data_IF_832700366861
#
_entry.id   IF_832700366861
#
_cell.length_a   1.000
_cell.length_b   1.000
_cell.length_c   1.000
_cell.angle_alpha   90.00
_cell.angle_beta   90.00
_cell.angle_gamma   90.00
#
_symmetry.space_group_name_H-M   'P 1'
#
loop_
_entity.id
_entity.type
_entity.pdbx_description
1 polymer ?
#
# COMPACT_ATOMS: atom_id res chain seq x y z
N UNK A 1 3.99 -29.16 -7.62
CA UNK A 1 5.13 -30.40 -7.12
C UNK A 1 4.97 -29.89 -5.64
N UNK A 2 4.87 -30.36 -4.92
CA UNK A 2 4.83 -30.03 -3.16
C UNK A 2 6.60 -30.35 -2.92
N UNK A 3 6.92 -29.33 -2.42
CA UNK A 3 8.67 -29.40 -2.02
C UNK A 3 8.79 -29.61 -0.62
N UNK A 4 9.28 -30.62 -0.50
CA UNK A 4 9.85 -31.70 0.32
C UNK A 4 9.89 -30.51 1.96
N UNK A 5 9.26 -30.47 2.87
CA UNK A 5 9.72 -29.30 4.37
C UNK A 5 11.16 -29.43 4.34
N UNK A 6 11.86 -30.65 4.08
CA UNK A 6 13.10 -30.68 4.89
C UNK A 6 13.96 -29.70 3.80
N UNK A 7 14.03 -30.30 2.71
CA UNK A 7 14.54 -28.90 1.78
C UNK A 7 14.12 -27.61 2.08
N UNK A 8 12.94 -26.98 2.07
CA UNK A 8 12.37 -25.81 2.30
C UNK A 8 13.62 -25.14 3.61
N UNK A 9 13.51 -26.12 4.97
CA UNK A 9 14.41 -25.39 5.77
C UNK A 9 15.98 -25.11 5.65
N UNK A 10 16.06 -25.87 4.78
CA UNK A 10 17.68 -26.17 4.34
C UNK A 10 17.62 -24.66 3.68
N UNK A 11 17.02 -24.76 3.11
CA UNK A 11 16.81 -22.94 1.50
C UNK A 11 17.12 -22.22 2.22
N UNK A 12 15.91 -22.01 3.35
CA UNK A 12 15.94 -20.86 4.44
C UNK A 12 17.02 -20.38 5.07
N UNK A 13 17.94 -21.50 5.81
CA UNK A 13 18.71 -21.51 6.40
C UNK A 13 19.97 -21.23 5.87
N UNK A 14 20.43 -21.66 4.44
CA UNK A 14 21.97 -21.17 3.49
C UNK A 14 21.22 -19.79 3.09
N UNK A 15 20.10 -19.39 2.77
CA UNK A 15 19.73 -18.08 2.37
C UNK A 15 20.11 -17.19 3.93
N UNK A 16 20.05 -17.43 4.67
CA UNK A 16 20.36 -16.65 6.57
C UNK A 16 21.51 -16.34 6.32
N UNK A 17 22.67 -17.53 5.83
CA UNK A 17 23.52 -17.45 6.36
C UNK A 17 24.46 -16.53 5.01
N UNK A 18 23.59 -16.87 4.19
CA UNK A 18 23.78 -16.05 2.93
C UNK A 18 24.30 -14.56 3.14
N UNK A 19 23.13 -14.05 3.94
CA UNK A 19 22.76 -12.62 4.05
C UNK A 19 23.30 -12.37 5.06
N UNK A 20 23.74 -12.75 6.06
CA UNK A 20 24.59 -12.34 7.23
C UNK A 20 26.40 -12.50 7.13
N UNK A 21 26.71 -13.34 5.89
CA UNK A 21 27.83 -13.32 5.51
C UNK A 21 28.22 -12.14 4.54
N UNK A 22 27.05 -11.71 3.33
CA UNK A 22 27.24 -10.96 2.44
C UNK A 22 27.05 -9.57 3.29
N UNK A 23 26.43 -9.24 3.87
CA UNK A 23 25.60 -8.10 4.39
C UNK A 23 25.92 -7.91 5.76
N UNK A 24 26.80 -6.62 6.17
CA UNK A 24 27.03 -6.12 7.80
C UNK A 24 25.61 -4.77 7.98
N UNK A 25 24.98 -5.18 7.93
CA UNK A 25 23.35 -4.39 8.43
C UNK A 25 23.05 -4.34 9.33
N UNK A 26 23.23 -3.63 10.58
CA UNK A 26 22.34 -3.88 11.49
C UNK A 26 20.78 -4.19 11.84
N UNK A 27 19.61 -4.83 12.46
CA UNK A 27 18.59 -5.33 12.15
C UNK A 27 18.65 -6.37 11.25
N UNK A 28 19.06 -7.01 10.64
CA UNK A 28 18.83 -8.23 9.99
C UNK A 28 18.77 -9.43 10.62
N UNK A 29 18.69 -10.04 11.96
CA UNK A 29 18.45 -10.61 12.44
C UNK A 29 17.47 -10.53 13.07
N UNK A 30 17.08 -9.08 13.54
CA UNK A 30 15.66 -8.85 14.05
C UNK A 30 14.73 -8.97 13.28
N UNK A 31 14.99 -9.01 11.50
CA UNK A 31 14.03 -9.24 10.39
C UNK A 31 13.94 -10.55 10.70
N UNK A 32 14.79 -11.66 10.41
CA UNK A 32 14.82 -12.98 10.95
C UNK A 32 14.20 -13.19 12.22
N UNK A 33 14.14 -12.92 13.06
CA UNK A 33 13.36 -12.95 14.40
C UNK A 33 11.84 -12.84 14.52
N UNK A 34 11.47 -11.37 14.12
CA UNK A 34 10.15 -11.00 13.65
C UNK A 34 9.71 -12.03 12.74
N UNK A 35 10.41 -12.24 11.40
CA UNK A 35 9.54 -13.28 10.69
C UNK A 35 9.37 -14.87 11.54
N UNK A 36 10.08 -15.19 11.97
CA UNK A 36 9.87 -16.23 13.06
C UNK A 36 8.41 -16.19 14.04
N UNK A 37 8.45 -15.09 14.80
CA UNK A 37 7.27 -14.63 15.44
C UNK A 37 5.93 -14.93 14.77
N UNK A 38 5.73 -14.07 13.29
CA UNK A 38 4.65 -13.72 12.19
C UNK A 38 4.28 -15.27 11.53
N UNK A 39 5.37 -15.73 11.45
CA UNK A 39 5.42 -17.56 11.39
C UNK A 39 4.14 -18.38 11.98
N UNK A 40 5.29 -18.36 13.86
CA UNK A 40 5.05 -19.33 14.16
C UNK A 40 3.27 -18.53 15.30
N UNK A 41 3.14 -17.16 15.46
CA UNK A 41 1.51 -16.87 15.76
C UNK A 41 0.71 -16.73 14.83
N UNK A 42 0.95 -17.34 13.37
CA UNK A 42 -0.03 -17.46 12.73
C UNK A 42 -0.67 -15.97 11.89
N UNK A 43 -0.43 -14.43 12.45
CA UNK A 43 -0.50 -13.41 11.75
C UNK A 43 -0.86 -12.93 10.80
N UNK A 44 0.55 -13.60 10.38
CA UNK A 44 0.93 -13.53 8.50
C UNK A 44 -0.18 -14.02 7.73
N UNK A 45 -0.36 -15.18 7.85
CA UNK A 45 -1.59 -16.41 7.38
C UNK A 45 -3.14 -15.27 7.19
N UNK A 46 -3.08 -15.09 8.63
CA UNK A 46 -4.56 -14.45 8.89
C UNK A 46 -4.49 -13.26 8.06
N UNK A 47 -3.51 -12.10 7.70
CA UNK A 47 -3.30 -11.10 7.01
C UNK A 47 -3.26 -11.18 5.56
N UNK A 48 -2.18 -12.45 4.90
CA UNK A 48 -2.34 -13.04 3.76
C UNK A 48 -3.75 -13.29 2.94
N UNK A 49 -4.67 -14.20 4.22
CA UNK A 49 -5.76 -14.90 4.05
C UNK A 49 -7.12 -13.14 3.51
N UNK A 50 -6.93 -12.24 4.42
CA UNK A 50 -7.84 -10.85 4.78
C UNK A 50 -7.26 -9.90 3.25
N UNK A 51 -6.41 -10.44 3.23
CA UNK A 51 -6.18 -9.21 1.86
C UNK A 51 -6.91 -9.66 0.40
N UNK A 52 -7.39 -11.02 0.43
CA UNK A 52 -8.22 -11.35 -0.90
C UNK A 52 -9.20 -10.94 -1.01
N UNK A 53 -9.85 -10.85 0.61
CA UNK A 53 -11.33 -10.59 0.96
C UNK A 53 -11.36 -8.90 0.85
N UNK A 54 -10.28 -7.87 0.98
CA UNK A 54 -10.07 -6.79 1.29
C UNK A 54 -10.56 -5.85 0.07
N UNK A 55 -9.15 -6.55 -0.60
CA UNK A 55 -8.79 -6.37 -2.39
C UNK A 55 -9.90 -6.48 -3.23
N UNK A 56 -10.68 -7.64 -3.04
CA UNK A 56 -11.91 -7.77 -3.96
C UNK A 56 -12.63 -6.94 -3.76
N UNK A 57 -13.17 -6.78 -1.99
CA UNK A 57 -13.85 -5.59 -1.57
C UNK A 57 -13.89 -4.31 -2.42
N UNK A 58 -12.62 -3.82 -2.69
CA UNK A 58 -12.47 -2.74 -2.86
C UNK A 58 -11.91 -2.35 -4.51
N UNK A 59 -11.73 -3.39 -5.34
CA UNK A 59 -11.34 -3.61 -6.48
C UNK A 59 -9.60 -2.73 -6.52
N UNK A 60 -8.93 -2.44 -5.84
CA UNK A 60 -7.75 -2.05 -5.57
C UNK A 60 -7.37 -2.68 -6.84
N UNK A 61 -7.02 -2.29 -7.69
CA UNK A 61 -5.98 -2.22 -9.12
C UNK A 61 -5.69 -1.27 -9.02
N UNK A 62 -4.13 -0.40 -9.40
CA UNK A 62 -3.58 0.39 -10.12
C UNK A 62 -3.62 1.78 -9.37
N UNK A 63 -4.82 2.05 -8.16
CA UNK A 63 -5.33 3.60 -7.64
C UNK A 63 -6.47 3.25 -6.88
N UNK A 64 -6.12 3.51 -5.71
CA UNK A 64 -7.05 4.93 -4.87
C UNK A 64 -8.60 4.66 -4.76
N UNK A 65 -8.94 3.82 -4.48
CA UNK A 65 -10.50 3.77 -4.15
C UNK A 65 -10.74 4.00 -2.51
N UNK A 66 -9.83 5.54 -2.26
CA UNK A 66 -9.99 5.88 -0.95
C UNK A 66 -11.53 6.17 -0.42
N UNK A 67 -11.78 6.29 0.51
CA UNK A 67 -13.26 6.63 1.21
C UNK A 67 -12.95 8.37 0.16
N UNK A 68 -14.14 9.04 0.47
CA UNK A 68 -14.09 10.04 0.07
C UNK A 68 -13.44 11.18 1.14
N UNK A 69 -13.94 11.01 2.38
CA UNK A 69 -13.62 11.50 3.28
C UNK A 69 -12.52 11.61 3.87
N UNK A 70 -11.55 10.82 3.91
CA UNK A 70 -9.94 10.25 3.45
C UNK A 70 -9.13 10.84 2.72
N UNK A 71 -9.76 11.55 1.86
CA UNK A 71 -9.25 12.29 0.63
C UNK A 71 -9.33 13.64 1.35
N UNK A 72 -10.60 14.21 1.75
CA UNK A 72 -10.94 15.37 2.00
C UNK A 72 -9.78 15.87 3.30
N UNK A 73 -10.27 14.92 4.74
CA UNK A 73 -9.67 15.33 5.89
C UNK A 73 -8.35 14.76 6.28
N UNK A 74 -7.76 13.29 5.29
CA UNK A 74 -6.22 13.52 6.21
C UNK A 74 -5.27 13.95 5.42
N UNK A 75 -4.69 14.85 5.62
CA UNK A 75 -3.38 15.99 5.18
C UNK A 75 -2.12 14.95 4.40
N UNK A 76 -1.95 13.96 5.04
CA UNK A 76 -0.92 12.92 4.49
C UNK A 76 -1.35 12.45 3.53
N UNK A 77 -2.84 11.79 3.15
CA UNK A 77 -3.27 11.63 2.37
C UNK A 77 -3.09 12.72 0.25
N UNK A 78 -3.67 13.82 1.48
CA UNK A 78 -3.91 14.87 0.98
C UNK A 78 -2.40 15.51 0.06
N UNK A 79 -1.20 15.83 1.07
CA UNK A 79 0.05 16.25 0.67
C UNK A 79 0.75 15.40 -0.44
N UNK A 80 0.17 13.68 -0.07
CA UNK A 80 0.68 12.58 -1.34
C UNK A 80 0.28 13.12 -2.60
N UNK A 81 -0.61 12.94 -2.53
CA UNK A 81 -1.65 13.40 -3.58
C UNK A 81 -1.35 14.91 -4.80
N UNK A 82 -1.12 15.82 -3.95
CA UNK A 82 -0.38 17.22 -4.47
C UNK A 82 0.88 16.61 -5.22
N UNK A 83 1.62 16.04 -4.29
CA UNK A 83 3.60 15.95 -4.86
C UNK A 83 3.98 14.61 -5.40
N UNK A 84 3.00 13.34 -5.32
CA UNK A 84 3.66 12.66 -6.04
C UNK A 84 2.54 12.41 -7.80
N UNK A 85 3.64 11.65 -8.45
CA UNK A 85 2.88 10.95 -9.65
C UNK A 85 1.75 10.35 -9.66
N UNK A 86 0.91 10.75 -10.85
CA UNK A 86 -0.23 9.93 -10.83
C UNK A 86 -0.05 9.91 -12.90
N UNK A 87 0.38 8.08 -13.24
CA UNK A 87 -0.74 7.84 -13.57
C UNK A 87 -0.43 6.29 -14.06
N UNK A 88 -0.65 5.42 -14.58
CA UNK A 88 -1.96 4.18 -14.19
C UNK A 88 -1.96 2.61 -14.18
N UNK A 89 -0.05 2.56 -14.23
CA UNK A 89 -0.18 1.09 -13.73
C UNK A 89 1.65 1.07 -12.86
N UNK A 90 1.35 -0.17 -12.04
CA UNK A 90 2.68 0.03 -11.15
C UNK A 90 4.03 -0.44 -11.91
N UNK A 91 4.47 0.03 -11.50
CA UNK A 91 6.26 -1.04 -12.24
C UNK A 91 6.70 -1.44 -11.55
N UNK A 92 6.70 -2.37 -10.10
CA UNK A 92 7.68 -3.00 -9.07
C UNK A 92 9.00 -2.18 -9.79
N UNK A 93 10.07 -1.67 -8.72
CA UNK A 93 11.18 -1.10 -9.12
C UNK A 93 11.19 0.02 -10.42
N UNK A 94 10.06 0.93 -10.54
CA UNK A 94 10.51 1.46 -11.17
C UNK A 94 11.07 3.17 -10.00
N UNK A 95 11.94 3.82 -10.75
CA UNK A 95 12.70 4.73 -10.03
C UNK A 95 12.07 5.94 -9.45
N UNK A 96 10.88 6.01 -9.26
CA UNK A 96 9.99 6.47 -8.52
C UNK A 96 8.35 5.96 -7.69
N UNK A 97 8.66 6.43 -6.34
CA UNK A 97 7.15 6.01 -5.50
C UNK A 97 5.47 7.08 -6.42
N UNK A 98 4.93 6.29 -6.74
CA UNK A 98 3.59 6.91 -7.28
C UNK A 98 2.85 7.38 -6.33
N UNK A 99 1.77 8.08 -6.37
CA UNK A 99 0.74 7.91 -5.76
C UNK A 99 -0.61 6.26 -5.11
N UNK A 100 -0.85 6.29 -5.97
CA UNK A 100 -1.23 4.86 -5.55
C UNK A 100 -0.53 3.55 -5.42
N UNK A 101 1.01 3.77 -5.23
CA UNK A 101 2.10 3.05 -4.73
C UNK A 101 1.94 3.50 -2.86
N UNK A 102 2.08 4.85 -3.13
CA UNK A 102 1.74 4.98 -1.71
C UNK A 102 0.29 4.74 -0.80
N UNK A 103 -0.67 5.04 -1.53
CA UNK A 103 -1.66 4.53 -0.98
C UNK A 103 -1.78 3.06 -0.33
N UNK A 104 -0.98 2.35 -1.12
CA UNK A 104 -0.96 0.27 -0.37
C UNK A 104 -0.76 0.77 1.12
N UNK A 105 -0.48 1.27 1.60
CA UNK A 105 -0.87 1.65 2.99
C UNK A 105 -1.52 1.86 4.27
N UNK A 106 -3.03 2.17 3.16
CA UNK A 106 -4.26 2.45 3.80
C UNK A 106 -4.94 0.84 3.47
N UNK A 107 -4.66 0.61 2.00
CA UNK A 107 -5.16 -0.70 2.23
C UNK A 107 -4.49 -2.13 3.20
N UNK A 108 -3.25 -1.85 3.34
CA UNK A 108 -2.97 -2.66 4.40
C UNK A 108 -3.06 -2.26 5.50
N UNK A 109 -3.39 -1.65 6.34
CA UNK A 109 -4.12 -0.82 7.46
C UNK A 109 -5.30 -1.46 7.77
N UNK A 110 -6.24 -1.52 6.50
CA UNK A 110 -7.85 -1.52 6.34
C UNK A 110 -7.42 -3.50 6.08
N UNK A 111 -6.49 -4.31 5.95
CA UNK A 111 -6.44 -5.40 6.08
C UNK A 111 -6.40 -5.93 7.62
N UNK A 112 -5.38 -5.46 8.15
CA UNK A 112 -4.39 -5.54 9.70
C UNK A 112 -5.68 -4.89 10.44
N UNK A 113 -6.36 -4.21 10.27
CA UNK A 113 -7.53 -3.74 11.51
C UNK A 113 -8.85 -4.69 11.00
N UNK A 114 -8.98 -5.28 9.80
CA UNK A 114 -10.19 -5.92 9.50
C UNK A 114 -9.38 -7.90 10.46
N UNK A 115 -8.57 -7.74 10.28
CA UNK A 115 -7.91 -9.14 10.97
C UNK A 115 -7.93 -8.71 12.19
N UNK A 116 -7.60 -7.78 12.80
CA UNK A 116 -7.89 -7.88 14.41
C UNK A 116 -9.16 -7.51 15.02
N UNK A 117 -10.08 -7.11 14.07
CA UNK A 117 -11.35 -7.05 14.57
C UNK A 117 -12.26 -8.23 14.20
N UNK A 118 -11.88 -9.22 13.00
CA UNK A 118 -12.59 -10.43 12.74
C UNK A 118 -14.25 -10.01 12.51
N UNK A 119 -14.39 -8.97 11.97
CA UNK A 119 -15.13 -8.30 11.12
C UNK A 119 -15.57 -7.26 9.94
N UNK A 120 -16.44 -7.36 9.74
CA UNK A 120 -16.45 -6.35 8.36
C UNK A 120 -16.24 -4.86 9.14
N UNK A 121 -15.63 -4.66 8.20
CA UNK A 121 -14.87 -3.22 8.57
C UNK A 121 -16.26 -1.95 8.48
N UNK A 122 -16.46 -1.45 9.54
CA UNK A 122 -17.90 -0.13 9.46
C UNK A 122 -16.91 0.97 8.96
N UNK A 123 -17.85 2.42 8.77
CA UNK A 123 -17.49 3.68 8.87
C UNK A 123 -16.62 3.91 10.00
N UNK A 124 -17.16 3.67 11.44
CA UNK A 124 -16.02 4.07 11.96
C UNK A 124 -14.50 3.44 12.64
N UNK A 125 -14.46 2.04 12.08
CA UNK A 125 -13.39 1.69 11.79
C UNK A 125 -12.62 1.87 10.70
N UNK A 126 -13.19 2.66 9.43
CA UNK A 126 -12.36 3.55 8.32
C UNK A 126 -12.05 5.03 9.22
N UNK A 127 -12.86 5.50 9.47
CA UNK A 127 -12.15 6.91 10.73
C UNK A 127 -11.21 6.16 11.40
N UNK A 128 -11.07 5.66 12.06
CA UNK A 128 -9.97 5.04 12.93
C UNK A 128 -9.00 5.22 12.18
N UNK A 129 -8.90 3.92 11.06
CA UNK A 129 -7.48 3.86 10.13
C UNK A 129 -7.23 5.01 9.36
N UNK A 130 -8.11 5.76 8.78
CA UNK A 130 -7.60 6.99 8.21
C UNK A 130 -7.68 7.96 8.68
N UNK A 131 -7.80 8.52 10.51
CA UNK A 131 -8.06 10.02 10.88
C UNK A 131 -7.27 9.41 12.49
N UNK A 132 -7.08 8.05 12.84
CA UNK A 132 -6.46 8.12 14.17
C UNK A 132 -4.77 7.75 14.12
N UNK A 133 -4.14 8.66 12.75
CA UNK A 133 -2.94 9.02 12.68
C UNK A 133 -1.69 8.15 13.36
N UNK A 134 -1.91 6.86 12.81
CA UNK A 134 -1.42 5.30 12.70
C UNK A 134 -0.46 5.31 11.39
N UNK A 135 -1.17 6.10 10.52
CA UNK A 135 -0.78 6.67 9.33
C UNK A 135 0.60 7.38 9.40
N UNK A 136 0.54 8.76 9.80
CA UNK A 136 1.81 9.50 10.46
C UNK A 136 3.11 8.97 11.14
N UNK A 137 2.08 7.85 11.53
CA UNK A 137 3.33 7.03 13.16
C UNK A 137 4.37 6.34 11.91
N UNK A 138 3.74 5.46 11.01
CA UNK A 138 4.08 4.61 10.34
C UNK A 138 5.25 5.49 9.31
N UNK A 139 4.66 6.42 8.94
CA UNK A 139 5.42 7.07 7.69
C UNK A 139 6.57 7.88 8.63
N UNK A 140 6.30 8.81 9.40
CA UNK A 140 7.55 8.97 10.44
C UNK A 140 8.47 8.36 10.97
N UNK A 141 8.12 7.71 11.76
CA UNK A 141 8.49 7.05 13.06
C UNK A 141 8.72 5.48 12.61
N UNK A 142 8.23 4.95 11.69
CA UNK A 142 8.45 3.71 11.01
C UNK A 142 8.50 2.09 12.08
N UNK A 143 9.18 1.22 12.31
CA UNK A 143 9.01 0.19 13.30
C UNK A 143 8.93 0.94 14.98
N UNK A 144 9.11 2.44 15.01
CA UNK A 144 8.86 3.14 16.17
C UNK A 144 7.57 3.72 16.40
N UNK A 145 6.62 3.23 15.41
CA UNK A 145 5.27 3.82 15.28
C UNK A 145 4.22 3.84 16.93
N UNK A 146 4.60 2.73 17.35
CA UNK A 146 3.98 2.75 18.98
C UNK A 146 4.47 3.33 19.88
N UNK A 147 5.62 3.94 19.90
CA UNK A 147 6.23 4.76 21.13
C UNK A 147 6.31 6.19 20.94
N UNK A 148 6.05 6.28 19.77
CA UNK A 148 5.65 7.85 19.10
C UNK A 148 4.76 8.32 19.32
N UNK A 149 4.19 9.79 19.99
CA UNK A 149 2.57 10.20 20.37
C UNK A 149 2.49 11.54 19.07
N UNK A 150 3.68 12.38 18.50
CA UNK A 150 3.94 13.43 17.82
C UNK A 150 4.62 13.11 16.93
N UNK A 151 4.15 13.48 15.68
CA UNK A 151 4.82 13.25 14.30
C UNK A 151 4.82 14.21 13.74
N UNK A 152 5.87 15.18 12.87
CA UNK A 152 6.27 15.67 11.75
C UNK A 152 4.89 16.38 11.04
N UNK A 153 4.42 17.29 11.00
CA UNK A 153 3.55 17.80 9.59
C UNK A 153 4.42 17.16 8.40
N UNK A 154 3.32 16.59 6.96
CA UNK A 154 3.64 16.28 6.38
C UNK A 154 4.18 17.80 5.29
N UNK A 155 5.22 17.82 4.66
CA UNK A 155 5.72 18.73 3.72
C UNK A 155 5.63 18.04 2.59
N UNK A 156 5.62 18.99 1.35
CA UNK A 156 5.70 18.45 -0.09
C UNK A 156 7.27 18.45 -0.23
N UNK A 157 8.66 18.99 0.70
CA UNK A 157 9.62 18.17 0.41
C UNK A 157 9.82 16.88 0.54
N UNK A 158 9.15 16.24 1.71
CA UNK A 158 9.56 14.96 2.25
C UNK A 158 8.54 14.10 1.04
N UNK A 159 7.75 14.27 0.07
CA UNK A 159 7.08 13.91 -0.44
C UNK A 159 7.81 13.78 -2.09
N UNK A 160 8.74 14.97 -2.43
CA UNK A 160 9.22 15.64 -3.29
C UNK A 160 10.42 14.05 -3.24
N UNK A 161 11.11 14.10 -2.10
CA UNK A 161 12.15 13.36 -1.82
C UNK A 161 11.73 11.48 -2.37
N UNK A 162 10.53 11.47 -1.65
CA UNK A 162 10.08 9.82 -1.84
C UNK A 162 9.69 9.71 -2.89
N UNK A 163 8.79 10.75 -3.91
CA UNK A 163 9.25 10.39 -5.65
C UNK A 163 10.17 10.45 -6.28
N UNK A 164 11.13 10.20 -5.88
CA UNK A 164 12.67 9.97 -6.59
C UNK A 164 13.04 8.84 -5.75
N UNK A 165 12.67 7.84 -5.37
CA UNK A 165 12.92 6.50 -4.34
C UNK A 165 13.77 5.89 -5.70
N UNK A 166 15.31 5.73 -5.03
CA UNK A 166 15.98 4.50 -5.88
C UNK A 166 17.16 3.98 -5.01
N UNK A 167 17.92 2.84 -5.35
CA UNK A 167 18.80 2.58 -4.47
C UNK A 167 19.72 3.30 -4.47
N UNK A 168 20.66 3.38 -3.97
CA UNK A 168 22.05 4.40 -3.53
C UNK A 168 23.12 2.95 -4.21
N UNK A 169 22.47 2.37 -4.04
CA UNK A 169 23.95 1.07 -5.12
C UNK A 169 23.56 -0.10 -5.15
N UNK A 170 23.53 -1.08 -5.87
CA UNK A 170 23.12 -2.76 -6.32
C UNK A 170 23.04 -3.37 -4.85
N UNK A 171 24.09 -3.24 -4.01
CA UNK A 171 24.08 -4.43 -2.83
C UNK A 171 23.25 -4.26 -2.24
N UNK A 172 22.67 -2.64 -1.94
CA UNK A 172 21.18 -2.42 -1.17
C UNK A 172 20.21 -3.01 -2.05
N UNK A 173 20.02 -2.69 -2.93
CA UNK A 173 18.91 -3.26 -4.20
C UNK A 173 18.69 -5.18 -3.71
N UNK A 174 20.18 -5.35 -3.97
CA UNK A 174 20.09 -6.80 -3.58
C UNK A 174 19.67 -7.41 -2.15
N UNK A 175 19.91 -6.89 -1.30
CA UNK A 175 19.99 -7.20 0.27
C UNK A 175 18.23 -7.10 0.40
N UNK A 176 17.39 -6.03 -0.33
CA UNK A 176 16.11 -6.01 -0.09
C UNK A 176 15.60 -6.82 -1.00
N UNK A 177 15.83 -7.59 -2.22
CA UNK A 177 15.43 -8.58 -2.79
C UNK A 177 15.55 -9.81 -2.02
N UNK A 178 17.10 -10.17 -1.34
CA UNK A 178 17.26 -11.01 -0.63
C UNK A 178 16.31 -11.57 0.59
N UNK A 179 16.10 -10.03 1.42
CA UNK A 179 14.95 -10.19 2.51
C UNK A 179 13.71 -10.69 2.02
N UNK A 180 13.11 -10.51 0.48
CA UNK A 180 11.93 -10.79 0.49
C UNK A 180 11.89 -12.22 -0.18
N UNK A 181 13.05 -12.25 -0.72
CA UNK A 181 13.20 -14.22 -0.91
C UNK A 181 12.89 -14.63 0.26
N UNK A 182 13.68 -14.53 1.00
CA UNK A 182 13.96 -15.22 2.74
C UNK A 182 12.49 -15.39 3.22
N UNK A 183 11.71 -13.86 3.56
CA UNK A 183 10.20 -13.87 3.98
C UNK A 183 9.78 -14.94 3.07
N UNK A 184 9.39 -15.18 1.57
CA UNK A 184 8.39 -15.77 0.87
C UNK A 184 9.04 -17.64 1.40
N UNK A 185 10.35 -17.96 1.37
CA UNK A 185 10.74 -19.29 1.90
C UNK A 185 10.19 -19.36 3.44
N UNK A 186 10.30 -18.25 4.42
CA UNK A 186 9.99 -18.59 5.85
C UNK A 186 8.45 -19.08 5.74
N UNK A 187 7.60 -18.00 4.93
CA UNK A 187 5.92 -18.11 4.83
C UNK A 187 5.17 -18.73 3.98
N UNK A 188 6.01 -19.80 2.86
CA UNK A 188 5.70 -20.25 1.85
C UNK A 188 4.16 -21.07 2.29
N UNK A 189 4.56 -21.61 3.26
CA UNK A 189 3.07 -22.89 3.48
C UNK A 189 1.56 -22.23 3.81
N UNK A 190 1.66 -20.45 3.82
CA UNK A 190 1.15 -20.15 3.88
C UNK A 190 0.08 -18.81 2.20
N UNK A 191 1.42 -18.94 1.69
CA UNK A 191 1.35 -18.12 0.50
C UNK A 191 1.20 -19.29 -1.32
N UNK A 192 1.78 -20.56 -1.31
CA UNK A 192 1.49 -21.73 -2.13
C UNK A 192 2.82 -21.17 -3.33
N UNK A 193 3.64 -22.15 -3.62
CA UNK A 193 4.94 -22.01 -4.00
C UNK A 193 4.83 -21.74 -5.60
N UNK A 194 3.76 -21.58 -6.12
CA UNK A 194 3.86 -21.56 -7.83
C UNK A 194 3.30 -20.03 -8.09
N UNK A 195 2.81 -19.34 -7.32
CA UNK A 195 1.99 -17.61 -7.71
C UNK A 195 3.11 -16.75 -7.13
N UNK A 196 3.22 -15.88 -8.27
CA UNK A 196 3.63 -14.46 -7.81
C UNK A 196 1.83 -13.43 -7.43
N UNK A 197 1.37 -14.00 -6.46
CA UNK A 197 0.03 -13.14 -6.27
C UNK A 197 0.42 -11.79 -6.19
N UNK A 198 -1.23 -11.23 -6.19
CA UNK A 198 -1.02 -9.89 -6.65
C UNK A 198 -1.21 -9.09 -5.17
N UNK A 199 -0.75 -10.01 -4.00
CA UNK A 199 -0.49 -10.01 -2.48
C UNK A 199 1.03 -9.55 -2.47
N UNK A 200 2.05 -10.56 -2.90
CA UNK A 200 3.72 -10.40 -3.18
C UNK A 200 4.19 -9.07 -3.98
N UNK A 201 3.48 -8.66 -4.88
CA UNK A 201 3.22 -7.92 -5.42
C UNK A 201 3.58 -6.27 -4.38
N UNK A 202 1.77 -6.26 -3.90
CA UNK A 202 1.88 -4.84 -3.32
C UNK A 202 2.54 -4.99 -1.85
N UNK A 203 3.14 -6.22 -1.43
CA UNK A 203 3.71 -5.93 -0.48
C UNK A 203 5.04 -5.71 -0.34
N UNK A 204 5.46 -6.18 -1.82
CA UNK A 204 6.91 -5.20 -2.33
C UNK A 204 6.76 -3.60 -2.23
N UNK A 205 5.94 -3.54 -2.56
CA UNK A 205 5.49 -2.38 -3.46
C UNK A 205 5.54 -1.37 -1.75
N UNK A 206 4.80 -1.99 -1.08
CA UNK A 206 4.52 -1.05 0.20
C UNK A 206 5.79 -1.15 1.45
N UNK A 207 6.79 -2.02 0.87
CA UNK A 207 7.65 -1.99 1.87
C UNK A 207 9.27 -1.04 0.86
N UNK A 208 8.95 -1.04 -0.66
CA UNK A 208 9.85 0.32 -1.37
C UNK A 208 9.22 1.09 -0.56
N UNK A 209 7.51 2.02 -0.33
CA UNK A 209 7.31 3.14 0.36
C UNK A 209 8.25 3.26 1.47
N UNK A 210 7.44 2.04 2.57
CA UNK A 210 8.36 2.59 3.72
C UNK A 210 9.88 2.42 3.70
N UNK A 211 10.34 2.16 3.16
CA UNK A 211 11.89 2.13 2.66
C UNK A 211 12.33 3.83 2.41
N UNK A 212 11.65 4.02 1.46
CA UNK A 212 11.79 5.71 0.61
C UNK A 212 11.39 6.30 1.81
N UNK A 213 10.16 6.21 2.53
CA UNK A 213 9.68 7.36 4.01
C UNK A 213 10.62 7.33 4.50
N UNK A 214 11.98 6.10 5.32
CA UNK A 214 13.19 5.74 6.19
C UNK A 214 13.67 7.18 5.28
N UNK A 215 14.53 7.51 4.12
CA UNK A 215 15.53 7.77 3.79
C UNK A 215 14.98 9.42 3.81
N UNK A 216 13.14 9.71 3.24
CA UNK A 216 12.85 10.90 3.31
C UNK A 216 12.50 11.53 4.37
N UNK A 217 12.52 10.86 5.29
CA UNK A 217 12.82 11.10 7.00
C UNK A 217 13.89 12.01 7.18
N UNK A 218 15.12 11.69 6.31
CA UNK A 218 16.65 11.47 7.10
C UNK A 218 16.71 12.34 6.26
N UNK A 219 15.83 13.30 5.75
CA UNK A 219 16.21 13.97 4.10
C UNK A 219 17.17 14.07 2.90
N UNK A 220 17.36 12.17 2.81
CA UNK A 220 17.97 11.65 1.70
C UNK A 220 16.95 11.37 0.67
N UNK A 221 17.47 11.33 -0.80
CA UNK A 221 16.44 11.22 -1.77
C UNK A 221 16.52 9.43 -2.31
N UNK A 222 17.39 9.01 -1.73
CA UNK A 222 18.55 7.32 -2.10
C UNK A 222 18.27 7.17 -1.02
N UNK A 223 17.45 5.48 -1.00
CA UNK A 223 17.33 4.45 -0.02
C UNK A 223 18.57 3.40 0.10
N UNK A 224 19.12 3.11 1.13
CA UNK A 224 20.16 2.46 1.61
C UNK A 224 19.52 0.89 1.96
N UNK A 225 20.63 0.18 1.96
CA UNK A 225 20.27 -1.33 3.14
C UNK A 225 19.35 -1.43 4.60
N UNK A 226 19.84 0.24 5.35
CA UNK A 226 19.22 0.11 6.36
C UNK A 226 18.00 0.88 6.40
N UNK A 227 17.79 1.58 5.44
CA UNK A 227 16.01 1.62 4.90
C UNK A 227 15.14 0.49 4.91
N UNK A 228 15.68 -0.46 3.94
CA UNK A 228 15.25 -1.87 3.99
C UNK A 228 14.74 -2.66 5.28
N UNK A 229 16.00 -2.44 5.74
CA UNK A 229 15.82 -2.82 7.46
C UNK A 229 14.64 -2.55 7.70
N UNK A 230 14.91 -1.09 8.14
CA UNK A 230 13.79 -0.30 8.71
C UNK A 230 11.89 -0.57 8.28
N UNK A 231 12.34 -0.53 7.16
CA UNK A 231 10.97 -0.98 6.31
C UNK A 231 10.36 -2.42 6.51
N UNK A 232 11.19 -3.68 6.65
CA UNK A 232 10.66 -4.74 6.77
C UNK A 232 10.90 -4.83 8.91
N UNK A 233 11.30 -3.98 9.30
CA UNK A 233 11.16 -4.36 10.83
C UNK A 233 9.72 -3.67 10.99
N UNK A 234 9.69 -2.47 10.49
CA UNK A 234 8.19 -1.83 10.50
C UNK A 234 7.21 -2.57 10.26
N UNK A 235 7.17 -3.15 8.87
CA UNK A 235 5.77 -4.10 8.55
C UNK A 235 5.60 -4.80 9.24
N UNK A 236 7.05 -5.95 9.38
CA UNK A 236 6.59 -7.27 10.31
C UNK A 236 5.95 -6.84 11.72
N UNK A 237 6.26 -5.72 12.34
CA UNK A 237 6.13 -5.15 13.37
C UNK A 237 4.38 -4.80 13.22
N UNK A 238 3.91 -4.02 12.51
CA UNK A 238 2.84 -3.66 11.72
C UNK A 238 1.63 -5.33 12.11
N UNK A 239 2.00 -6.33 11.19
CA UNK A 239 1.52 -7.14 11.27
C UNK A 239 0.70 -7.97 12.39
N UNK A 240 1.87 -7.82 13.54
CA UNK A 240 1.75 -8.07 14.56
C UNK A 240 1.00 -7.17 15.75
N UNK A 241 0.57 -6.40 15.59
CA UNK A 241 -0.08 -5.12 16.58
C UNK A 241 -1.57 -4.84 16.03
N UNK A 242 -2.08 -5.32 17.36
CA UNK A 242 -3.51 -5.05 17.29
C UNK A 242 -3.43 -3.33 16.88
N UNK A 243 -4.01 -3.21 15.74
CA UNK A 243 -3.92 -1.82 15.60
C UNK A 243 -5.78 -0.96 15.62
N UNK A 244 -6.55 -1.90 16.56
CA UNK A 244 -7.85 -1.46 16.61
C UNK A 244 -7.76 -0.60 17.22
N UNK A 245 -6.74 -0.09 18.45
CA UNK A 245 -6.45 0.87 19.34
C UNK A 245 -6.33 1.91 18.89
N UNK A 246 -6.11 2.43 17.82
CA UNK A 246 -5.73 3.42 17.31
C UNK A 246 -6.99 4.45 16.51
N UNK A 247 -8.05 5.57 17.25
CA UNK A 247 -8.74 5.82 17.13
C UNK A 247 -8.58 7.04 16.75
N UNK A 248 -9.72 7.48 15.84
CA UNK A 248 -9.57 8.87 15.34
C UNK A 248 -10.81 9.76 16.65
N UNK A 249 -10.04 10.70 17.01
CA UNK A 249 -10.61 11.86 17.69
C UNK A 249 -11.55 12.99 17.13
N UNK A 250 -13.07 13.02 17.80
CA UNK A 250 -14.16 13.78 17.29
C UNK A 250 -15.45 13.11 16.49
N UNK A 251 -15.82 12.12 16.82
CA UNK A 251 -17.17 11.80 16.57
C UNK A 251 -18.01 13.03 16.07
N UNK A 252 -18.73 13.49 15.48
CA UNK A 252 -20.39 13.60 15.68
C UNK A 252 -21.40 12.90 15.70
N UNK A 253 -22.11 12.40 17.07
CA UNK A 253 -22.57 11.18 17.28
C UNK A 253 -24.27 11.35 16.43
N UNK A 254 -24.22 11.91 15.23
CA UNK A 254 -25.21 12.28 14.69
C UNK A 254 -25.04 11.98 12.81
N UNK A 255 -24.31 11.89 12.07
CA UNK A 255 -24.00 11.40 10.72
C UNK A 255 -24.64 10.01 10.69
N UNK A 256 -25.63 9.24 10.58
CA UNK A 256 -25.84 8.10 10.78
C UNK A 256 -25.87 8.20 8.74
N UNK A 257 -24.43 7.51 8.37
CA UNK A 257 -25.01 7.40 7.17
C UNK A 257 -25.01 6.10 7.00
N UNK A 258 -26.27 5.72 6.41
CA UNK A 258 -27.27 4.87 5.95
C UNK A 258 -26.37 3.41 4.65
N UNK A 259 -25.76 3.38 4.40
CA UNK A 259 -24.93 2.78 3.21
C UNK A 259 -24.34 1.43 3.81
N UNK A 260 -24.63 0.51 5.13
CA UNK A 260 -24.38 -0.47 5.33
C UNK A 260 -25.17 -1.31 5.39
N UNK A 261 -26.59 -0.64 5.14
CA UNK A 261 -27.69 -1.66 5.23
C UNK A 261 -28.31 -2.11 3.82
N UNK A 262 -27.67 -3.14 3.50
CA UNK A 262 -27.79 -3.77 1.99
C UNK A 262 -27.72 -4.97 1.85
N UNK A 263 -28.15 -6.38 2.13
CA UNK A 263 -28.41 -7.85 2.03
C UNK A 263 -28.55 -7.54 0.30
N UNK A 264 -27.45 -7.06 -0.19
CA UNK A 264 -27.83 -7.55 -1.35
C UNK A 264 -25.89 -6.62 -2.20
N UNK A 265 -25.16 -7.29 -2.44
CA UNK A 265 -23.84 -6.93 -3.20
C UNK A 265 -23.48 -5.16 -3.13
N UNK A 266 -22.41 -5.25 -2.71
CA UNK A 266 -21.67 -4.23 -2.51
C UNK A 266 -22.35 -2.41 -3.04
N UNK A 267 -22.77 -2.13 -1.77
CA UNK A 267 -23.59 -0.59 -1.39
C UNK A 267 -22.49 -0.36 -0.39
N UNK A 268 -21.84 1.20 -0.68
CA UNK A 268 -20.95 1.70 0.01
C UNK A 268 -19.61 2.13 -0.80
N UNK A 269 -19.58 1.78 -2.01
CA UNK A 269 -19.39 2.43 -3.30
C UNK A 269 -19.89 3.29 -3.90
N UNK A 270 -19.92 4.46 -3.46
CA UNK A 270 -20.71 5.48 -4.46
C UNK A 270 -20.72 4.93 -5.56
N UNK A 271 -21.97 4.89 -6.41
CA UNK A 271 -22.08 4.40 -7.68
C UNK A 271 -21.00 5.39 -7.86
N UNK A 272 -19.66 4.36 -8.95
CA UNK A 272 -18.51 5.41 -9.73
C UNK A 272 -18.99 5.99 -10.43
N UNK A 273 -19.35 7.64 -10.34
CA UNK A 273 -20.02 8.50 -11.42
C UNK A 273 -19.31 8.43 -12.54
N UNK A 274 -18.29 7.51 -12.63
CA UNK A 274 -17.20 7.19 -13.72
C UNK A 274 -16.32 8.33 -14.64
N UNK A 275 -15.14 8.20 -15.24
CA UNK A 275 -14.31 8.74 -14.90
C UNK A 275 -14.22 9.36 -16.79
N UNK A 276 -13.27 10.71 -16.63
CA UNK A 276 -13.41 10.74 -18.27
C UNK A 276 -11.58 10.75 -18.55
N UNK A 277 -11.39 10.59 -19.57
CA UNK A 277 -10.42 10.20 -20.14
C UNK A 277 -10.06 11.03 -21.70
N UNK A 278 -8.95 12.14 -21.47
CA UNK A 278 -8.08 12.84 -22.61
C UNK A 278 -8.07 11.67 -23.19
N UNK A 279 -8.41 11.25 -24.95
CA UNK A 279 -7.82 10.89 -26.16
C UNK A 279 -6.40 11.49 -26.61
N UNK A 280 -5.84 12.98 -26.25
CA UNK A 280 -4.78 13.76 -26.66
C UNK A 280 -3.54 13.63 -25.64
N UNK A 281 -3.54 13.61 -24.37
CA UNK A 281 -2.80 13.92 -23.73
C UNK A 281 -3.21 12.72 -22.27
N UNK A 282 -4.14 11.62 -22.62
CA UNK A 282 -4.31 10.49 -21.93
C UNK A 282 -4.25 10.79 -20.22
N UNK A 283 -5.10 12.14 -20.22
CA UNK A 283 -4.90 11.98 -18.94
C UNK A 283 -6.54 11.82 -18.27
N UNK A 284 -6.36 11.87 -17.06
CA UNK A 284 -7.82 10.59 -16.64
C UNK A 284 -8.46 11.83 -15.73
N UNK A 285 -9.50 12.08 -15.24
CA UNK A 285 -10.18 12.81 -14.13
C UNK A 285 -11.28 11.71 -13.68
N UNK A 286 -11.44 11.63 -12.31
CA UNK A 286 -12.70 10.99 -11.80
C UNK A 286 -13.54 11.67 -11.07
N UNK A 287 -14.85 12.07 -11.81
CA UNK A 287 -15.79 12.86 -11.17
C UNK A 287 -16.50 13.02 -9.66
N UNK A 288 -16.24 14.01 -9.31
CA UNK A 288 -16.40 13.92 -7.82
C UNK A 288 -18.20 14.01 -7.32
N UNK A 289 -18.44 13.89 -6.39
CA UNK A 289 -20.17 13.97 -6.10
C UNK A 289 -20.69 14.90 -6.25
N UNK A 290 -21.83 14.68 -6.92
CA UNK A 290 -22.63 16.16 -7.76
C UNK A 290 -21.70 16.38 -9.28
N UNK A 291 -20.93 16.36 -10.05
CA UNK A 291 -20.05 16.52 -10.93
C UNK A 291 -21.30 15.27 -12.00
N UNK A 292 -21.37 16.10 -13.42
CA UNK A 292 -21.70 14.88 -14.01
C UNK A 292 -20.70 15.37 -15.51
N UNK A 293 -20.59 14.37 -16.28
CA UNK A 293 -19.65 14.42 -17.07
C UNK A 293 -19.32 15.00 -18.36
N UNK A 294 -21.15 15.75 -18.20
CA UNK A 294 -21.11 17.26 -19.31
C UNK A 294 -21.08 18.60 -19.09
N UNK A 295 -20.42 18.13 -17.40
CA UNK A 295 -19.93 19.60 -16.74
C UNK A 295 -18.72 20.22 -17.74
N UNK A 296 -18.04 18.78 -18.33
CA UNK A 296 -16.63 19.32 -18.81
C UNK A 296 -16.98 18.70 -19.68
N UNK A 297 -16.38 19.94 -21.35
CA UNK A 297 -16.78 20.46 -22.56
C UNK A 297 -15.32 19.52 -22.99
N UNK A 298 -14.18 19.80 -22.92
CA UNK A 298 -12.82 19.31 -23.11
C UNK A 298 -11.65 19.58 -22.36
N UNK A 299 -10.70 18.90 -21.98
CA UNK A 299 -9.58 18.58 -21.46
C UNK A 299 -8.53 20.02 -21.56
N UNK A 300 -8.46 20.46 -20.46
CA UNK A 300 -7.25 21.31 -20.25
C UNK A 300 -6.21 21.40 -21.58
N UNK A 301 -5.93 20.78 -22.22
CA UNK A 301 -5.01 20.28 -23.41
C UNK A 301 -5.26 20.75 -24.73
N UNK A 302 -6.76 20.71 -24.39
CA UNK A 302 -7.75 21.07 -25.97
C UNK A 302 -7.97 19.54 -26.53
N UNK A 303 -7.82 19.06 -26.12
CA UNK A 303 -8.28 17.09 -26.23
C UNK A 303 -9.69 17.32 -25.95
N UNK A 304 -10.45 15.94 -26.62
CA UNK A 304 -11.82 15.89 -25.99
C UNK A 304 -12.15 14.31 -25.58
N UNK A 305 -12.60 14.72 -24.31
CA UNK A 305 -12.84 14.24 -23.31
C UNK A 305 -13.77 12.60 -23.58
N UNK A 306 -13.61 11.40 -23.41
CA UNK A 306 -14.59 10.47 -23.04
C UNK A 306 -14.54 9.82 -21.91
N UNK A 307 -16.04 9.56 -21.55
CA UNK A 307 -16.69 8.56 -20.45
C UNK A 307 -16.63 7.22 -20.55
N UNK A 308 -16.31 6.95 -19.15
CA UNK A 308 -16.56 5.55 -18.95
C UNK A 308 -17.14 5.27 -17.53
N UNK A 309 -18.02 4.88 -17.34
CA UNK A 309 -19.51 4.56 -16.35
C UNK A 309 -18.28 3.58 -14.91
N UNK A 310 -17.34 3.12 -15.45
CA UNK A 310 -16.47 2.53 -14.33
C UNK A 310 -15.28 1.84 -14.83
N UNK A 311 -14.65 1.99 -14.05
CA UNK A 311 -12.71 1.64 -14.02
C UNK A 311 -12.40 0.67 -15.08
N UNK A 312 -12.83 -0.66 -15.11
CA UNK A 312 -12.64 -1.62 -15.94
C UNK A 312 -12.94 -1.21 -17.40
N UNK A 313 -14.17 -0.72 -17.86
CA UNK A 313 -14.32 0.11 -19.15
C UNK A 313 -12.99 0.80 -19.61
N UNK A 314 -12.87 1.85 -18.86
CA UNK A 314 -11.65 3.03 -18.87
C UNK A 314 -10.11 2.01 -18.91
N UNK A 315 -10.15 0.86 -18.51
CA UNK A 315 -8.50 0.12 -18.50
C UNK A 315 -8.82 -0.53 -19.71
N UNK A 316 -9.74 -1.08 -20.37
CA UNK A 316 -9.94 -1.94 -21.50
C UNK A 316 -9.16 -0.93 -22.27
N UNK A 317 -10.20 0.14 -22.41
CA UNK A 317 -10.18 0.97 -23.73
C UNK A 317 -8.39 1.45 -23.50
N UNK A 318 -7.59 1.78 -22.39
CA UNK A 318 -6.46 2.11 -22.53
C UNK A 318 -5.48 1.05 -22.82
N UNK A 319 -5.38 -0.03 -22.15
CA UNK A 319 -4.97 -1.12 -22.78
C UNK A 319 -5.16 -1.32 -24.67
N UNK A 320 -6.52 -1.79 -25.02
CA UNK A 320 -6.61 -1.37 -26.64
C UNK A 320 -5.50 -0.21 -27.63
N UNK A 321 -5.64 1.08 -26.75
CA UNK A 321 -4.93 1.74 -27.39
C UNK A 321 -3.37 1.76 -27.49
N UNK A 322 -2.91 0.54 -26.72
CA UNK A 322 -1.88 0.28 -26.52
C UNK A 322 -1.06 -1.02 -27.10
N UNK A 323 -2.23 -1.56 -28.26
CA UNK A 323 -1.94 -2.88 -28.96
C UNK A 323 -2.22 -2.03 -30.47
N UNK A 324 -2.35 -1.52 -30.93
CA UNK A 324 -1.60 -0.81 -32.25
C UNK A 324 -0.48 0.15 -31.94
N UNK A 325 0.50 -0.70 -31.71
CA UNK A 325 1.88 -1.02 -32.01
C UNK A 325 2.42 -2.08 -33.14
#
# INVERSE_FOLDING_TARGET
MIVPPEIMEWQREDMIDEILADYEVEGIEDIIHELDLVKSNGSYEKMANNFGIVNKRRNYIMGCFLPSFARKENSLIKMASENLKNPIIPRPFGDTIRYGEFCLLYLYLEVIYSMYSERKLNYGDLRNIYLGGLDFRLVFALENFGCVLQTPEPTPDFFQRLRKMHFVDKQSEKLFIKISMLKRATLHNVLGYFFFSSFQLSEMILLSVLAGCSAAGDNRDKVNAYDGVRANLAYLKLVRTDITQYNASGMPETEVYDDLNGENGCAGLEKEKGYLLCERCMGVYHLEPGESPEDFETCRCGGKLMYFENFFELENELLHQKIDI
#
